data_IF_672398570940
#
_entry.id   IF_672398570940
#
_cell.length_a   1.000
_cell.length_b   1.000
_cell.length_c   1.000
_cell.angle_alpha   90.00
_cell.angle_beta   90.00
_cell.angle_gamma   90.00
#
_symmetry.space_group_name_H-M   'P 1'
#
loop_
_entity.id
_entity.type
_entity.pdbx_description
1 polymer ?
#
# COMPACT_ATOMS: atom_id res chain seq x y z
N UNK A 1 -7.12 21.34 14.57
CA UNK A 1 -6.58 20.20 14.57
C UNK A 1 -7.60 18.96 14.62
N UNK A 2 -8.29 18.43 13.98
CA UNK A 2 -8.75 16.72 14.45
C UNK A 2 -8.08 15.89 13.84
N UNK A 3 -7.68 14.96 14.49
CA UNK A 3 -6.58 13.61 14.51
C UNK A 3 -8.45 13.08 13.68
N UNK A 4 -7.69 12.47 12.95
CA UNK A 4 -9.11 11.47 12.20
C UNK A 4 -7.56 10.38 12.29
N UNK A 5 -7.73 9.40 13.45
CA UNK A 5 -6.33 8.37 13.51
C UNK A 5 -7.13 7.40 12.71
N UNK A 6 -7.01 7.26 11.33
CA UNK A 6 -6.98 6.11 11.06
C UNK A 6 -5.89 5.33 11.01
N UNK A 7 -5.61 4.77 12.00
CA UNK A 7 -4.80 3.49 12.14
C UNK A 7 -5.35 2.52 11.05
N UNK A 8 -5.21 2.59 9.73
CA UNK A 8 -4.96 1.26 9.01
C UNK A 8 -3.35 0.54 9.42
N UNK A 9 -3.55 -0.31 10.35
CA UNK A 9 -2.88 -1.10 10.74
C UNK A 9 -2.31 -1.59 9.37
N UNK A 10 -0.76 -2.01 9.08
CA UNK A 10 -0.70 -2.93 8.01
C UNK A 10 -0.94 -4.29 8.02
N UNK A 11 -1.92 -4.48 7.41
CA UNK A 11 -2.02 -6.10 7.77
C UNK A 11 -1.17 -7.22 6.60
N UNK A 12 -0.41 -7.47 7.52
CA UNK A 12 0.65 -8.08 6.36
C UNK A 12 -0.40 -9.86 6.60
N UNK A 13 -1.09 -10.45 5.72
CA UNK A 13 -1.64 -11.57 4.95
C UNK A 13 -1.55 -12.39 5.78
N UNK A 14 -2.03 -13.35 6.56
CA UNK A 14 -2.61 -14.25 6.18
C UNK A 14 -4.27 -15.01 5.90
N UNK A 15 -4.48 -15.84 4.90
CA UNK A 15 -5.74 -16.43 4.99
C UNK A 15 -6.86 -15.61 4.28
N UNK A 16 -7.10 -15.96 2.95
CA UNK A 16 -8.74 -15.70 2.18
C UNK A 16 -9.70 -15.33 2.85
N UNK A 17 -9.43 -13.90 2.17
CA UNK A 17 -11.16 -14.10 1.77
C UNK A 17 -10.86 -12.72 0.88
N UNK A 18 -11.73 -12.59 -0.64
CA UNK A 18 -12.20 -11.81 -1.68
C UNK A 18 -12.51 -10.86 -0.88
N UNK A 19 -12.05 -9.60 -0.21
CA UNK A 19 -12.69 -8.26 -0.46
C UNK A 19 -12.37 -7.21 -1.25
N UNK A 20 -12.88 -8.42 -2.60
CA UNK A 20 -13.06 -7.36 -3.68
C UNK A 20 -13.71 -6.29 -3.77
N UNK A 21 -13.20 -5.34 -3.27
CA UNK A 21 -13.71 -4.40 -3.32
C UNK A 21 -15.00 -3.80 -4.67
N UNK A 22 -16.12 -4.46 -4.41
CA UNK A 22 -17.20 -4.29 -5.33
C UNK A 22 -17.95 -2.95 -4.65
N UNK A 23 -17.95 -2.10 -5.84
CA UNK A 23 -18.26 -0.63 -5.87
C UNK A 23 -19.87 -1.25 -5.28
N UNK A 24 -20.52 -1.07 -4.45
CA UNK A 24 -22.22 -1.32 -4.75
C UNK A 24 -22.99 0.15 -5.30
N UNK A 25 -22.44 0.03 -6.61
CA UNK A 25 -23.71 1.25 -7.54
C UNK A 25 -24.65 1.61 -6.96
N UNK A 26 -25.24 1.34 -6.25
CA UNK A 26 -26.51 1.63 -5.30
C UNK A 26 -26.83 1.48 -3.97
N UNK A 27 -26.45 2.32 -3.34
CA UNK A 27 -26.47 2.63 -1.66
C UNK A 27 -27.84 3.62 -1.74
N UNK A 28 -28.94 3.39 -1.38
CA UNK A 28 -30.11 4.77 -1.07
C UNK A 28 -29.95 4.50 0.36
N UNK A 29 -29.27 5.84 0.99
CA UNK A 29 -29.89 5.53 2.41
C UNK A 29 -28.47 6.60 3.12
N UNK A 30 -29.01 7.87 3.06
CA UNK A 30 -28.16 8.87 4.03
C UNK A 30 -26.44 8.77 4.65
N UNK A 31 -25.70 8.56 3.53
CA UNK A 31 -24.35 9.30 3.46
C UNK A 31 -24.17 8.96 2.39
N UNK A 32 -24.06 9.12 1.03
CA UNK A 32 -23.78 8.81 0.12
C UNK A 32 -22.68 9.82 -0.37
N UNK A 33 -21.23 9.91 0.19
CA UNK A 33 -20.15 10.91 0.06
C UNK A 33 -19.76 10.27 -1.10
N UNK A 34 -19.94 10.78 -2.17
CA UNK A 34 -19.82 10.38 -3.73
C UNK A 34 -18.69 10.34 -3.81
N UNK A 35 -17.70 9.71 -4.52
CA UNK A 35 -16.14 9.55 -4.58
C UNK A 35 -15.46 10.69 -4.90
N UNK A 36 -16.09 11.55 -5.48
CA UNK A 36 -15.46 13.30 -5.47
C UNK A 36 -15.73 14.09 -3.84
N UNK A 37 -16.82 13.95 -3.36
CA UNK A 37 -16.78 14.47 -2.34
C UNK A 37 -15.53 13.76 -0.97
N UNK A 38 -15.44 12.53 -0.97
CA UNK A 38 -14.55 11.71 -0.25
C UNK A 38 -12.77 11.86 -0.77
N UNK A 39 -12.65 12.07 -2.20
CA UNK A 39 -11.39 12.63 -2.32
C UNK A 39 -11.10 14.32 -1.76
N UNK A 40 -12.11 14.79 -1.76
CA UNK A 40 -11.92 16.39 -1.64
C UNK A 40 -11.78 16.70 -0.01
N UNK A 41 -12.69 15.68 0.92
CA UNK A 41 -12.28 15.83 1.90
C UNK A 41 -10.99 14.98 2.37
N UNK A 42 -10.66 14.02 1.17
CA UNK A 42 -9.36 13.70 2.01
C UNK A 42 -8.32 14.37 2.01
N UNK A 43 -8.42 15.09 0.89
CA UNK A 43 -7.47 16.00 0.43
C UNK A 43 -7.35 17.59 1.40
N UNK A 44 -8.18 17.70 1.34
CA UNK A 44 -8.33 18.67 2.78
C UNK A 44 -7.66 18.08 3.94
N UNK A 45 -7.78 17.15 4.04
CA UNK A 45 -7.27 16.38 5.96
C UNK A 45 -5.81 16.02 5.23
N UNK A 46 -5.34 15.66 4.38
CA UNK A 46 -4.14 14.96 4.38
C UNK A 46 -3.01 15.78 3.28
N UNK A 47 -3.50 16.36 2.47
CA UNK A 47 -2.71 17.58 1.36
C UNK A 47 -2.15 16.48 0.38
N UNK A 48 -2.95 15.52 0.20
CA UNK A 48 -2.74 14.11 -0.52
C UNK A 48 -3.89 13.76 -1.19
N UNK A 49 -3.61 13.02 -2.19
CA UNK A 49 -4.82 12.17 -2.85
C UNK A 49 -4.76 10.71 -2.15
N UNK A 50 -6.09 10.06 -2.30
CA UNK A 50 -6.19 8.69 -1.71
C UNK A 50 -5.36 8.01 -2.74
N UNK A 51 -5.32 7.64 -3.93
CA UNK A 51 -4.70 7.23 -4.63
C UNK A 51 -2.92 7.50 -4.51
N UNK A 52 -2.14 8.51 -3.62
CA UNK A 52 -0.70 8.76 -3.55
C UNK A 52 -0.74 8.29 -2.49
N UNK A 53 -1.30 8.30 -1.78
CA UNK A 53 -1.82 7.78 -0.66
C UNK A 53 -1.60 5.96 -0.15
N UNK A 54 -2.64 5.62 -0.79
CA UNK A 54 -2.89 3.87 -1.22
C UNK A 54 -1.05 3.92 -1.16
N UNK A 55 -0.28 4.08 -2.59
CA UNK A 55 0.56 3.88 -3.13
C UNK A 55 1.82 3.95 -1.86
N UNK A 56 1.97 4.98 -1.04
CA UNK A 56 2.69 5.06 -0.17
C UNK A 56 2.80 3.72 0.54
N UNK A 57 1.20 3.67 1.30
CA UNK A 57 1.32 2.50 2.06
C UNK A 57 1.52 1.42 1.33
N UNK A 58 1.44 0.61 0.05
CA UNK A 58 1.52 -0.17 -0.71
C UNK A 58 3.60 -0.24 -0.32
N UNK A 59 4.25 0.70 -0.41
CA UNK A 59 5.41 0.66 -0.86
C UNK A 59 6.41 0.82 0.53
N UNK A 60 5.36 1.21 1.42
CA UNK A 60 6.16 0.48 3.11
C UNK A 60 5.44 -0.56 3.48
N UNK A 61 4.33 -1.31 2.97
CA UNK A 61 4.59 -2.57 3.54
C UNK A 61 5.87 -3.94 2.62
N UNK A 62 5.86 -3.27 1.42
CA UNK A 62 6.94 -3.85 0.45
C UNK A 62 8.08 -3.75 1.36
N UNK A 63 8.42 -2.55 1.91
CA UNK A 63 9.90 -2.39 2.37
C UNK A 63 9.78 -3.42 3.49
N UNK A 64 8.67 -3.33 4.57
CA UNK A 64 9.14 -4.43 5.64
C UNK A 64 9.04 -5.71 5.15
N UNK A 65 8.74 -6.27 3.84
CA UNK A 65 8.70 -7.56 3.77
C UNK A 65 9.88 -7.98 3.10
N UNK A 66 10.71 -6.96 2.38
CA UNK A 66 12.10 -6.92 1.85
C UNK A 66 12.76 -7.10 2.62
N UNK A 67 12.71 -6.15 3.77
CA UNK A 67 13.62 -6.31 5.17
C UNK A 67 13.67 -7.77 5.64
N UNK A 68 12.60 -7.88 6.02
CA UNK A 68 12.76 -9.54 6.22
C UNK A 68 12.76 -10.69 5.56
N UNK A 69 13.27 -10.75 4.49
CA UNK A 69 14.26 -11.93 3.92
C UNK A 69 13.37 -12.75 3.55
N UNK A 70 12.13 -13.29 3.73
CA UNK A 70 11.79 -14.93 3.84
C UNK A 70 10.79 -14.45 2.38
N UNK A 71 10.70 -13.85 1.46
CA UNK A 71 9.79 -13.67 0.34
C UNK A 71 10.40 -13.15 -0.60
N UNK A 72 10.07 -14.08 -1.97
CA UNK A 72 11.10 -13.33 -3.21
C UNK A 72 10.29 -11.73 -3.32
N UNK A 73 10.65 -11.23 -4.50
CA UNK A 73 10.17 -9.38 -4.69
C UNK A 73 8.76 -10.17 -5.47
N UNK A 74 8.66 -11.24 -6.54
CA UNK A 74 7.39 -11.58 -6.88
C UNK A 74 6.49 -11.84 -5.98
N UNK A 75 6.13 -12.50 -5.62
CA UNK A 75 5.32 -12.78 -4.08
C UNK A 75 5.45 -11.73 -3.24
N UNK A 76 5.62 -10.87 -3.01
CA UNK A 76 5.82 -9.18 -2.57
C UNK A 76 5.12 -8.32 -3.18
N UNK A 77 5.09 -8.18 -4.64
CA UNK A 77 4.60 -7.43 -5.57
C UNK A 77 3.04 -8.11 -5.25
N UNK A 78 2.60 -8.82 -5.91
CA UNK A 78 1.49 -9.76 -5.28
C UNK A 78 0.63 -9.30 -4.04
N UNK A 79 0.92 -9.57 -2.81
CA UNK A 79 0.86 -9.31 -1.76
C UNK A 79 0.67 -8.16 -1.10
N UNK A 80 1.34 -7.22 -1.88
CA UNK A 80 1.09 -5.93 -1.57
C UNK A 80 0.13 -4.64 -3.04
N UNK A 81 -0.64 -5.91 -3.50
CA UNK A 81 -1.67 -5.30 -4.54
C UNK A 81 -1.18 -5.05 -5.55
N UNK A 82 0.15 -5.73 -6.28
CA UNK A 82 0.22 -5.31 -7.36
C UNK A 82 -0.03 -6.77 -8.63
N UNK A 83 -0.33 -6.43 -9.54
CA UNK A 83 -0.11 -7.86 -10.84
C UNK A 83 0.48 -7.77 -11.96
N UNK A 84 1.16 -6.57 -11.70
CA UNK A 84 2.09 -6.20 -13.31
C UNK A 84 3.40 -5.95 -12.16
N UNK A 85 4.68 -6.69 -12.65
CA UNK A 85 5.63 -5.96 -12.03
C UNK A 85 6.43 -5.11 -12.44
N UNK A 86 6.06 -4.64 -13.53
CA UNK A 86 6.65 -3.08 -14.50
C UNK A 86 6.79 -2.04 -13.24
N UNK A 87 5.00 -2.08 -13.47
CA UNK A 87 4.11 -1.24 -12.66
C UNK A 87 4.54 -0.92 -11.10
N UNK A 88 4.82 -1.99 -10.60
CA UNK A 88 5.16 -2.25 -9.02
C UNK A 88 6.91 -1.68 -9.08
N UNK A 89 7.79 -2.20 -9.82
CA UNK A 89 9.49 -1.56 -10.20
C UNK A 89 9.20 -0.20 -10.35
N UNK A 90 8.81 1.03 -11.09
CA UNK A 90 8.48 1.89 -11.12
C UNK A 90 8.12 2.57 -10.19
N UNK A 91 7.13 1.99 -9.46
CA UNK A 91 6.52 3.17 -8.22
C UNK A 91 7.62 2.87 -7.41
N UNK A 92 8.06 1.36 -6.81
CA UNK A 92 8.75 1.32 -6.23
C UNK A 92 10.19 2.52 -5.94
N UNK A 93 10.78 1.99 -7.13
CA UNK A 93 12.26 2.84 -7.68
C UNK A 93 12.04 4.23 -7.21
N UNK A 94 10.59 4.80 -7.98
CA UNK A 94 10.10 5.99 -7.90
C UNK A 94 10.32 6.46 -6.43
N UNK A 95 9.60 5.70 -5.59
CA UNK A 95 9.24 5.94 -4.06
C UNK A 95 10.74 5.96 -3.34
N UNK A 96 11.58 5.51 -3.42
CA UNK A 96 12.23 4.18 -2.43
C UNK A 96 13.90 4.81 -3.03
N UNK A 97 13.95 4.97 -4.45
CA UNK A 97 15.24 5.17 -5.40
C UNK A 97 16.19 3.95 -5.38
N UNK A 98 15.70 3.08 -5.05
CA UNK A 98 16.19 1.26 -5.42
C UNK A 98 15.53 0.67 -6.14
N UNK A 99 15.47 -0.65 -7.46
CA UNK A 99 15.04 -1.20 -7.34
C UNK A 99 14.63 -2.41 -6.04
N UNK A 100 13.64 -3.38 -6.34
CA UNK A 100 13.13 -3.89 -4.91
C UNK A 100 14.20 -5.10 -4.67
N UNK A 101 14.70 -5.24 -6.00
CA UNK A 101 16.00 -6.20 -5.72
C UNK A 101 17.20 -5.38 -5.34
N UNK A 102 17.60 -4.46 -5.28
CA UNK A 102 18.75 -3.69 -5.18
C UNK A 102 18.80 -3.34 -3.17
N UNK A 103 17.26 -2.73 -2.92
CA UNK A 103 16.58 -2.89 -1.67
C UNK A 103 16.64 -3.93 -0.92
N UNK A 104 16.13 -5.06 -1.55
CA UNK A 104 16.44 -6.87 -0.47
C UNK A 104 17.69 -6.55 -0.29
N UNK A 105 18.84 -6.63 -1.49
CA UNK A 105 20.05 -7.14 -1.28
C UNK A 105 20.87 -5.97 -0.39
N UNK A 106 20.37 -4.67 -0.03
CA UNK A 106 20.81 -3.31 0.94
C UNK A 106 20.50 -4.09 2.05
N UNK A 107 19.03 -4.52 2.49
CA UNK A 107 18.51 -4.26 3.49
C UNK A 107 18.42 -5.28 4.71
N UNK A 108 18.07 -6.62 3.48
CA UNK A 108 18.00 -8.16 4.54
C UNK A 108 19.08 -8.51 4.62
N UNK A 109 20.64 -7.96 4.66
CA UNK A 109 21.87 -8.26 5.12
C UNK A 109 22.04 -7.98 6.66
N UNK A 110 21.56 -6.89 6.98
CA UNK A 110 21.44 -6.25 8.66
C UNK A 110 21.21 -7.74 9.41
N UNK A 111 19.82 -8.22 9.10
CA UNK A 111 19.12 -9.45 9.50
C UNK A 111 19.78 -10.27 9.92
N UNK A 112 21.11 -10.58 9.86
CA UNK A 112 22.05 -12.30 9.53
C UNK A 112 22.80 -12.02 10.72
N UNK A 113 23.03 -10.90 11.55
CA UNK A 113 23.42 -10.59 12.54
C UNK A 113 23.62 -11.00 14.19
N UNK A 114 22.65 -11.74 14.53
CA UNK A 114 22.19 -11.82 15.61
C UNK A 114 22.03 -13.55 15.93
#
# INVERSE_FOLDING_TARGET
>A
MPAILIRFTPILVSSSTEERLEIPTTFKGSCAVSRRNFDRRFIKATGITPVEYMQRVKIEAAKSLLERGRKSVFEIMYEVGYSDERAFRDVFKKKTGLSPTDYKLRFNKESSFF
#
